data_IF_111241018838
#
_entry.id   IF_111241018838
#
_cell.length_a   1.000
_cell.length_b   1.000
_cell.length_c   1.000
_cell.angle_alpha   90.00
_cell.angle_beta   90.00
_cell.angle_gamma   90.00
#
_symmetry.space_group_name_H-M   'P 1'
#
loop_
_entity.id
_entity.type
_entity.pdbx_description
1 polymer ?
#
# COMPACT_ATOMS: atom_id res chain seq x y z
N UNK A 1 4.60 16.90 -4.80
CA UNK A 1 5.35 16.22 -5.43
C UNK A 1 5.59 14.88 -5.18
N UNK A 2 5.13 13.80 -6.26
CA UNK A 2 4.41 12.24 -6.46
C UNK A 2 5.97 11.92 -6.20
N UNK A 3 6.21 10.80 -5.69
CA UNK A 3 7.49 10.05 -5.29
C UNK A 3 7.34 8.23 -5.85
N UNK A 4 8.23 7.43 -5.94
CA UNK A 4 8.34 6.40 -6.31
C UNK A 4 9.53 5.50 -6.02
N UNK A 5 9.57 3.98 -5.64
CA UNK A 5 10.67 3.54 -5.82
C UNK A 5 11.08 2.66 -6.54
N UNK A 6 12.45 2.88 -7.06
CA UNK A 6 12.92 1.74 -8.23
C UNK A 6 13.33 0.68 -7.20
N UNK A 7 12.84 -0.41 -7.67
CA UNK A 7 12.74 -1.86 -7.15
C UNK A 7 13.81 -2.13 -6.87
N UNK A 8 14.33 -2.46 -8.55
CA UNK A 8 15.98 -2.94 -7.97
C UNK A 8 17.29 -2.12 -7.52
N UNK A 9 16.74 -1.16 -6.85
CA UNK A 9 17.88 -0.56 -5.55
C UNK A 9 17.37 -1.20 -4.33
N UNK A 10 16.15 -2.23 -4.03
CA UNK A 10 16.11 -1.97 -2.52
C UNK A 10 16.21 -3.75 -2.30
N UNK A 11 16.58 -3.82 -1.20
CA UNK A 11 16.83 -5.11 -0.68
C UNK A 11 16.03 -5.03 1.00
N UNK A 12 14.89 -4.92 0.90
CA UNK A 12 13.73 -5.25 1.99
C UNK A 12 13.12 -7.12 1.90
N UNK A 13 12.71 -7.22 2.88
CA UNK A 13 12.12 -8.28 3.13
C UNK A 13 11.11 -8.32 3.31
N UNK A 14 9.79 -9.25 2.85
CA UNK A 14 8.80 -9.57 3.04
C UNK A 14 8.38 -9.59 4.29
N UNK A 15 7.26 -9.64 4.64
CA UNK A 15 6.82 -9.64 6.16
C UNK A 15 6.33 -10.72 6.69
N UNK A 16 6.46 -11.41 7.89
CA UNK A 16 6.14 -13.01 7.91
C UNK A 16 4.95 -13.28 8.06
N UNK A 17 4.04 -12.50 8.21
CA UNK A 17 2.51 -12.26 8.25
C UNK A 17 1.59 -11.30 7.95
N UNK A 18 1.52 -11.17 6.39
CA UNK A 18 0.87 -10.84 4.95
C UNK A 18 -0.11 -11.78 4.51
N UNK A 19 -1.13 -11.50 3.67
CA UNK A 19 -1.97 -12.23 2.65
C UNK A 19 -2.23 -11.52 1.85
N UNK A 20 -2.66 -12.14 0.32
CA UNK A 20 -3.30 -11.16 -0.65
C UNK A 20 -4.52 -11.78 -0.19
N UNK A 21 -5.45 -10.87 -0.23
CA UNK A 21 -6.58 -10.87 0.39
C UNK A 21 -7.78 -10.73 -1.37
N UNK A 22 -8.83 -11.67 -1.23
CA UNK A 22 -9.74 -11.71 -2.19
C UNK A 22 -11.17 -10.37 -1.60
N UNK A 23 -11.92 -10.28 -2.61
CA UNK A 23 -12.50 -8.94 -2.83
C UNK A 23 -14.04 -9.44 -1.59
N UNK A 24 -13.81 -10.48 -1.04
CA UNK A 24 -14.64 -10.94 0.13
C UNK A 24 -13.99 -10.59 1.13
N UNK A 25 -12.97 -9.70 1.16
CA UNK A 25 -12.63 -9.08 2.32
C UNK A 25 -13.08 -7.66 3.13
N UNK A 26 -13.85 -7.53 1.76
CA UNK A 26 -13.85 -5.41 1.60
C UNK A 26 -14.57 -4.98 2.96
N UNK A 27 -15.29 -5.94 3.49
CA UNK A 27 -16.90 -5.25 4.92
C UNK A 27 -15.03 -5.44 6.19
N UNK A 28 -14.21 -5.99 6.52
CA UNK A 28 -13.35 -6.60 7.18
C UNK A 28 -12.56 -5.18 7.17
N UNK A 29 -12.07 -4.89 5.85
CA UNK A 29 -11.32 -3.49 5.31
C UNK A 29 -12.24 -2.02 5.54
N UNK A 30 -13.39 -2.78 5.39
CA UNK A 30 -14.28 -1.09 5.90
C UNK A 30 -14.12 -0.80 7.16
N UNK A 31 -13.82 -1.74 7.96
CA UNK A 31 -14.10 -1.95 9.51
C UNK A 31 -12.78 -0.99 9.95
N UNK A 32 -11.52 -1.48 9.57
CA UNK A 32 -10.40 -0.90 9.93
C UNK A 32 -10.16 0.67 9.46
N UNK A 33 -10.72 0.62 8.02
CA UNK A 33 -10.51 1.70 7.51
C UNK A 33 -11.34 2.82 8.74
N UNK A 34 -12.86 2.87 8.88
CA UNK A 34 -13.42 3.60 9.43
C UNK A 34 -12.58 4.16 10.67
N UNK A 35 -11.92 3.19 11.83
CA UNK A 35 -11.17 2.85 12.46
C UNK A 35 -9.58 3.72 12.62
N UNK A 36 -9.39 3.66 11.50
CA UNK A 36 -8.13 4.47 11.33
C UNK A 36 -8.46 5.72 11.18
N UNK A 37 -9.76 6.26 10.09
CA UNK A 37 -10.07 7.53 10.12
C UNK A 37 -10.16 8.30 11.54
N UNK A 38 -10.95 7.92 12.25
CA UNK A 38 -11.31 8.29 13.39
C UNK A 38 -10.11 7.93 14.32
N UNK A 39 -8.77 7.72 14.13
CA UNK A 39 -7.97 7.65 14.80
C UNK A 39 -7.07 8.95 14.25
N UNK A 40 -6.91 8.95 13.15
CA UNK A 40 -6.07 10.21 12.62
C UNK A 40 -6.74 11.40 12.27
N UNK A 41 -8.32 11.65 12.32
CA UNK A 41 -8.75 12.53 12.30
C UNK A 41 -8.58 13.20 11.43
N UNK A 42 -8.59 12.69 10.15
CA UNK A 42 -8.80 13.61 8.98
C UNK A 42 -9.58 14.66 8.68
N UNK A 43 -9.33 15.69 8.32
CA UNK A 43 -10.06 16.62 7.77
C UNK A 43 -11.25 16.22 6.50
N UNK A 44 -10.23 15.57 5.53
CA UNK A 44 -11.08 14.83 4.15
C UNK A 44 -10.67 13.75 4.06
N UNK A 45 -11.80 12.89 4.40
CA UNK A 45 -11.85 11.31 3.72
C UNK A 45 -12.04 10.47 2.86
N UNK A 46 -11.72 10.53 1.76
CA UNK A 46 -11.32 9.63 0.76
C UNK A 46 -12.27 7.82 0.94
N UNK A 47 -13.64 7.63 0.34
CA UNK A 47 -13.46 6.28 0.83
C UNK A 47 -13.17 5.62 0.05
N UNK A 48 -13.70 4.50 0.45
CA UNK A 48 -13.24 2.97 -0.02
C UNK A 48 -14.50 2.44 -0.62
N UNK A 49 -14.26 1.60 -1.80
CA UNK A 49 -16.36 0.90 -2.29
C UNK A 49 -15.05 -0.05 -3.13
N UNK A 50 -16.50 -0.94 -2.82
CA UNK A 50 -16.24 -2.70 -2.75
C UNK A 50 -16.43 -2.62 -4.65
N UNK A 51 -16.03 -2.04 -5.60
CA UNK A 51 -16.09 -2.17 -6.89
C UNK A 51 -14.16 -1.66 -7.21
N UNK A 52 -13.38 -1.35 -6.22
CA UNK A 52 -12.62 -1.19 -6.27
C UNK A 52 -11.38 -2.46 -6.29
N UNK A 53 -12.02 -3.49 -5.02
CA UNK A 53 -11.50 -4.52 -4.36
C UNK A 53 -11.79 -5.64 -5.38
N UNK A 54 -12.76 -5.33 -6.59
CA UNK A 54 -13.52 -6.31 -7.35
C UNK A 54 -12.78 -6.14 -8.76
N UNK A 55 -11.67 -5.04 -8.84
CA UNK A 55 -11.07 -4.85 -10.11
C UNK A 55 -10.09 -6.05 -10.21
N UNK A 56 -9.65 -6.60 -11.64
CA UNK A 56 -8.98 -7.57 -12.16
C UNK A 56 -7.31 -6.99 -11.44
N UNK A 57 -6.94 -5.73 -11.48
CA UNK A 57 -5.36 -5.38 -11.59
C UNK A 57 -5.12 -4.91 -9.80
N UNK A 58 -6.16 -4.93 -9.13
CA UNK A 58 -6.16 -4.25 -7.71
C UNK A 58 -5.53 -5.51 -6.94
N UNK A 59 -4.55 -5.33 -5.96
CA UNK A 59 -3.99 -6.21 -4.93
C UNK A 59 -5.08 -5.57 -3.67
N UNK A 60 -5.28 -6.73 -2.78
CA UNK A 60 -5.35 -6.32 -1.42
C UNK A 60 -4.59 -6.86 -0.65
N UNK A 61 -3.46 -6.05 0.08
CA UNK A 61 -2.19 -6.74 0.99
C UNK A 61 -2.59 -6.57 2.41
N UNK A 62 -2.93 -7.49 3.33
CA UNK A 62 -3.37 -7.21 4.71
C UNK A 62 -2.65 -7.99 5.61
N UNK A 63 -2.44 -7.29 6.64
CA UNK A 63 -1.55 -7.41 7.46
C UNK A 63 -2.15 -7.49 8.66
N UNK A 64 -1.41 -8.66 9.37
CA UNK A 64 -2.26 -9.38 10.57
C UNK A 64 -1.84 -9.12 11.71
N UNK A 65 -2.08 -9.18 13.37
CA UNK A 65 -1.94 -9.47 14.53
C UNK A 65 -2.06 -10.85 14.78
N UNK A 66 -1.28 -11.80 14.91
CA UNK A 66 -1.24 -13.14 15.14
C UNK A 66 -2.32 -13.55 13.67
N UNK A 67 -3.88 -13.79 14.26
CA UNK A 67 -5.16 -14.46 13.60
C UNK A 67 -5.77 -13.48 13.03
N UNK A 68 -5.88 -12.01 13.44
CA UNK A 68 -6.67 -10.92 13.27
C UNK A 68 -6.04 -9.66 12.50
N UNK A 69 -6.67 -9.99 11.45
CA UNK A 69 -6.61 -8.81 10.34
C UNK A 69 -6.55 -7.10 10.99
N UNK A 70 -5.32 -6.45 10.66
CA UNK A 70 -5.29 -5.09 11.79
C UNK A 70 -4.72 -4.04 10.39
N UNK A 71 -4.50 -4.42 9.53
CA UNK A 71 -4.16 -3.23 8.15
C UNK A 71 -4.46 -3.80 7.00
N UNK A 72 -4.63 -2.61 6.04
CA UNK A 72 -4.46 -3.65 4.63
C UNK A 72 -4.08 -2.26 3.67
N UNK A 73 -3.39 -2.96 2.67
CA UNK A 73 -2.80 -1.67 1.60
C UNK A 73 -4.00 -2.37 0.12
N UNK A 74 -4.50 -1.21 -0.56
CA UNK A 74 -5.41 -1.62 -1.60
C UNK A 74 -4.21 -0.96 -2.78
N UNK A 75 -3.65 -2.40 -3.51
CA UNK A 75 -2.72 -1.78 -4.60
C UNK A 75 -3.37 -1.85 -6.37
N UNK A 76 -2.51 -0.84 -6.90
CA UNK A 76 -3.12 -1.25 -8.51
C UNK A 76 -2.15 -1.73 -9.08
N UNK A 77 -2.28 -2.47 -10.17
CA UNK A 77 -0.87 -2.93 -10.90
C UNK A 77 -1.36 -2.74 -12.12
N UNK A 78 -0.10 -1.79 -12.99
CA UNK A 78 -0.34 -1.34 -14.24
C UNK A 78 1.03 -1.51 -15.43
N UNK A 79 0.15 -3.22 -15.62
CA UNK A 79 1.55 -4.00 -16.55
C UNK A 79 2.44 -3.31 -17.67
N UNK A 80 1.58 -2.16 -18.68
CA UNK A 80 2.30 -1.68 -19.52
C UNK A 80 3.06 -0.91 -19.58
N UNK A 81 3.17 0.05 -17.65
CA UNK A 81 4.58 0.36 -17.94
C UNK A 81 5.14 -0.41 -16.20
N UNK A 82 4.63 -1.57 -16.03
CA UNK A 82 5.54 -2.89 -14.82
C UNK A 82 5.91 -1.93 -13.74
N UNK A 83 4.60 -1.32 -13.28
CA UNK A 83 4.71 -0.32 -12.13
C UNK A 83 3.42 -1.25 -11.43
N UNK A 84 3.71 -0.54 -10.19
CA UNK A 84 2.38 -0.68 -8.96
C UNK A 84 2.19 0.32 -8.10
N UNK A 85 1.63 0.98 -8.06
CA UNK A 85 0.60 2.03 -7.09
C UNK A 85 0.01 1.67 -5.57
N UNK A 86 0.63 1.99 -5.07
CA UNK A 86 -0.04 2.30 -3.59
C UNK A 86 -1.37 3.50 -3.45
N UNK A 87 -2.34 2.83 -3.60
CA UNK A 87 -3.29 3.63 -3.36
C UNK A 87 -3.92 4.25 -1.91
N UNK A 88 -4.31 3.19 -1.46
CA UNK A 88 -5.05 3.20 -0.27
C UNK A 88 -3.87 2.61 0.95
N UNK A 89 -4.29 3.14 2.34
CA UNK A 89 -3.25 2.34 3.15
C UNK A 89 -4.56 2.35 4.68
N UNK A 90 -4.82 1.75 5.44
CA UNK A 90 -5.35 1.72 6.55
C UNK A 90 -5.03 0.76 7.63
N UNK A 91 -5.12 0.90 8.94
CA UNK A 91 -4.50 0.40 10.11
C UNK A 91 -5.31 0.68 11.33
N UNK A 92 -5.81 -0.04 11.91
CA UNK A 92 -6.34 0.22 13.34
C UNK A 92 -5.34 0.43 14.23
N UNK A 93 -4.57 0.74 14.59
CA UNK A 93 -3.20 1.01 15.23
C UNK A 93 -3.56 0.13 17.23
N UNK A 94 -4.08 -0.55 17.13
CA UNK A 94 -4.62 -1.59 18.09
C UNK A 94 -3.43 -1.95 19.03
N UNK A 95 -2.53 -2.14 18.35
CA UNK A 95 -0.86 -2.89 18.47
C UNK A 95 0.30 -2.19 17.94
N UNK A 96 0.29 -1.15 18.85
CA UNK A 96 1.34 0.07 17.63
C UNK A 96 2.66 -0.41 17.70
N UNK A 97 3.21 -1.35 18.73
CA UNK A 97 4.23 -1.66 18.16
C UNK A 97 4.63 -2.48 17.25
N UNK A 98 3.52 -2.66 16.44
CA UNK A 98 3.90 -3.81 15.26
C UNK A 98 4.06 -2.61 14.19
N UNK A 99 4.29 -1.30 14.21
CA UNK A 99 4.41 -0.14 13.53
C UNK A 99 4.01 -0.93 11.88
N UNK A 100 2.98 -1.28 11.32
CA UNK A 100 2.69 -1.06 10.11
C UNK A 100 2.28 -0.84 9.40
N UNK A 101 2.37 0.78 9.59
CA UNK A 101 2.15 1.76 8.36
C UNK A 101 4.29 1.65 8.06
N UNK A 102 5.04 1.33 8.14
CA UNK A 102 6.52 1.17 7.89
C UNK A 102 6.27 -0.29 7.33
N UNK A 103 5.81 -0.98 8.06
CA UNK A 103 6.17 -2.63 7.58
C UNK A 103 5.74 -2.62 6.54
N UNK A 104 4.17 -2.20 6.02
CA UNK A 104 3.81 -2.22 5.23
C UNK A 104 4.65 -1.75 3.84
N UNK A 105 4.74 -0.43 3.55
CA UNK A 105 5.60 0.16 2.99
C UNK A 105 7.07 -0.92 2.60
N UNK A 106 7.61 -1.66 3.02
CA UNK A 106 8.60 -2.33 3.18
C UNK A 106 8.60 -3.76 2.80
N UNK A 107 7.19 -4.51 2.76
CA UNK A 107 6.86 -5.66 2.56
C UNK A 107 6.46 -5.35 1.18
N UNK A 108 5.43 -4.14 0.28
CA UNK A 108 5.55 -4.15 -0.72
C UNK A 108 6.66 -3.43 -1.35
N UNK A 109 7.25 -3.27 -0.91
CA UNK A 109 8.42 -3.03 -1.90
C UNK A 109 9.35 -4.73 -2.15
N UNK A 110 9.70 -5.00 -1.20
CA UNK A 110 9.77 -6.45 -1.35
C UNK A 110 9.14 -7.67 -2.37
N UNK A 111 7.85 -7.42 -1.99
CA UNK A 111 6.83 -8.34 -3.09
C UNK A 111 6.88 -7.95 -4.56
N UNK A 112 6.62 -6.59 -4.68
CA UNK A 112 6.53 -6.48 -5.99
C UNK A 112 7.86 -6.23 -6.49
N UNK A 113 8.98 -6.48 -6.03
CA UNK A 113 10.31 -6.43 -6.67
C UNK A 113 10.49 -8.26 -6.84
N UNK A 114 10.00 -8.63 -6.08
CA UNK A 114 9.78 -10.35 -6.53
C UNK A 114 9.43 -10.92 -7.00
N UNK A 115 7.68 -9.94 -8.03
CA UNK A 115 7.25 -10.41 -8.63
C UNK A 115 7.50 -9.40 -10.09
N UNK A 116 8.26 -9.23 -10.25
CA UNK A 116 9.45 -8.32 -11.05
C UNK A 116 8.79 -6.97 -11.58
N UNK A 117 8.26 -6.29 -11.24
CA UNK A 117 7.52 -5.03 -11.35
C UNK A 117 9.41 -4.03 -11.19
N UNK A 118 9.02 -3.03 -11.93
CA UNK A 118 9.73 -1.87 -11.93
C UNK A 118 10.09 -1.01 -10.90
N UNK A 119 8.70 -0.18 -10.75
CA UNK A 119 8.80 0.57 -9.75
C UNK A 119 6.90 0.34 -9.17
N UNK A 120 7.61 1.20 -7.63
CA UNK A 120 6.25 1.27 -6.72
C UNK A 120 6.04 2.50 -6.38
N UNK A 121 5.00 3.35 -6.75
CA UNK A 121 4.41 4.50 -6.58
C UNK A 121 3.92 4.30 -5.51
N UNK A 122 4.67 5.54 -4.26
CA UNK A 122 3.61 5.71 -3.09
C UNK A 122 3.04 7.32 -3.00
N UNK A 123 2.46 7.89 -3.83
CA UNK A 123 1.73 8.47 -4.04
C UNK A 123 2.48 10.36 -3.39
N UNK A 124 1.63 11.51 -2.78
CA UNK A 124 2.77 12.70 -2.55
C UNK A 124 4.11 11.53 -2.04
N UNK A 125 5.20 12.39 -1.57
CA UNK A 125 6.21 12.72 -1.04
C UNK A 125 6.17 13.55 0.67
N UNK A 126 6.89 12.72 1.36
CA UNK A 126 6.96 13.02 2.40
C UNK A 126 8.44 12.80 2.76
N UNK A 127 8.98 13.26 4.27
CA UNK A 127 9.85 13.07 4.95
C UNK A 127 10.44 11.57 4.60
N UNK A 128 9.56 11.05 5.64
CA UNK A 128 9.17 9.13 5.97
C UNK A 128 9.88 8.49 4.73
N UNK A 129 8.96 9.25 3.32
CA UNK A 129 9.42 8.59 2.14
C UNK A 129 10.67 8.65 1.19
N UNK A 130 11.15 9.63 1.53
CA UNK A 130 12.12 9.76 1.13
C UNK A 130 13.48 9.23 1.98
N UNK A 131 13.04 8.62 3.09
CA UNK A 131 14.36 8.04 3.54
C UNK A 131 14.45 6.23 3.21
N UNK A 132 12.99 5.91 2.72
CA UNK A 132 13.22 4.35 1.84
C UNK A 132 14.16 4.30 0.91
N UNK A 133 14.58 2.85 0.62
CA UNK A 133 15.44 2.44 -0.40
C UNK A 133 14.86 2.55 -1.52
N UNK A 134 15.42 3.13 -2.86
CA UNK A 134 15.26 3.33 -4.42
C UNK A 134 14.58 4.60 -4.25
N UNK A 135 14.07 5.46 -3.52
CA UNK A 135 13.16 6.61 -2.95
C UNK A 135 13.85 7.87 -4.46
N UNK A 136 12.83 8.26 -5.24
CA UNK A 136 13.14 9.45 -6.27
C UNK A 136 11.47 9.71 -6.39
N UNK A 137 11.86 11.14 -7.21
CA UNK A 137 10.74 12.01 -7.81
C UNK A 137 10.24 11.65 -8.96
N UNK A 138 8.88 11.80 -9.06
CA UNK A 138 8.24 10.97 -10.67
C UNK A 138 7.15 11.72 -10.61
N UNK A 139 7.07 11.91 -12.29
CA UNK A 139 5.57 12.47 -12.74
C UNK A 139 5.09 11.74 -12.86
N UNK A 140 5.11 10.40 -12.32
CA UNK A 140 3.83 9.15 -12.65
C UNK A 140 2.78 9.38 -13.01
N UNK A 141 1.67 10.14 -12.43
CA UNK A 141 0.79 10.66 -13.25
C UNK A 141 0.34 11.45 -14.21
N UNK A 142 1.42 12.06 -15.10
CA UNK A 142 1.06 12.87 -16.02
C UNK A 142 1.36 11.94 -16.98
N UNK A 143 2.27 10.69 -17.41
CA UNK A 143 2.87 9.66 -18.00
C UNK A 143 1.19 9.05 -17.99
N UNK A 144 0.54 8.00 -16.89
CA UNK A 144 -0.56 7.54 -16.91
C UNK A 144 -1.74 8.12 -17.85
N UNK A 145 -1.80 9.78 -18.13
CA UNK A 145 -2.95 9.88 -18.58
C UNK A 145 -2.74 10.91 -19.66
N UNK A 146 -1.64 10.51 -19.98
CA UNK A 146 -1.40 10.29 -21.75
C UNK A 146 -1.40 9.03 -22.45
#
# INVERSE_FOLDING_TARGET
MYCRIRLQDTNYQEYHNYRILGSSSFERCLEIYREYVNYKKFDDVVPIFREEFELPHTDIIGYYDGNDLAAFTLAYKFKSVNSVWADQFAWNYRNKKLSLGHVANKNEIALYKRLGYDYFYLGESSDYKSKLQGYEISNFFETCQN
#
